data_IF_133736392584
#
_entry.id   IF_133736392584
#
_cell.length_a   1.000
_cell.length_b   1.000
_cell.length_c   1.000
_cell.angle_alpha   90.00
_cell.angle_beta   90.00
_cell.angle_gamma   90.00
#
_symmetry.space_group_name_H-M   'P 1'
#
loop_
_entity.id
_entity.type
_entity.pdbx_description
1 polymer ?
#
# COMPACT_ATOMS: atom_id res chain seq x y z
N UNK A 1 20.09 -7.21 11.07
CA UNK A 1 19.21 -7.15 10.10
C UNK A 1 19.52 -7.04 8.67
N UNK A 2 19.56 -8.29 7.71
CA UNK A 2 19.20 -8.39 6.65
C UNK A 2 18.17 -7.54 5.71
N UNK A 3 18.34 -6.52 5.18
CA UNK A 3 17.58 -6.27 4.34
C UNK A 3 17.45 -7.42 3.29
N UNK A 4 15.33 -7.94 3.68
CA UNK A 4 15.21 -8.81 2.98
C UNK A 4 14.96 -8.09 1.53
N UNK A 5 14.40 -9.15 0.61
CA UNK A 5 13.89 -8.61 -0.85
C UNK A 5 12.12 -8.56 -0.73
N UNK A 6 11.68 -8.48 0.22
CA UNK A 6 10.55 -7.81 0.92
C UNK A 6 10.49 -6.50 1.00
N UNK A 7 11.32 -6.18 1.81
CA UNK A 7 11.60 -5.07 2.25
C UNK A 7 11.94 -3.96 1.48
N UNK A 8 12.51 -4.46 0.20
CA UNK A 8 13.26 -3.85 -1.29
C UNK A 8 12.05 -3.79 -2.00
N UNK A 9 11.24 -4.50 -2.47
CA UNK A 9 10.14 -4.23 -3.08
C UNK A 9 9.00 -3.60 -2.52
N UNK A 10 8.92 -3.25 -0.97
CA UNK A 10 8.17 -2.37 -0.51
C UNK A 10 8.29 -1.22 -0.49
N UNK A 11 9.87 -0.37 0.00
CA UNK A 11 10.57 0.73 -0.56
C UNK A 11 10.75 1.01 -1.77
N UNK A 12 10.81 0.10 -3.03
CA UNK A 12 10.48 0.51 -4.49
C UNK A 12 8.95 0.76 -4.61
N UNK A 13 7.87 0.25 -4.15
CA UNK A 13 6.42 0.50 -4.01
C UNK A 13 6.14 1.79 -3.89
N UNK A 14 6.66 2.02 -2.66
CA UNK A 14 6.57 3.45 -1.84
C UNK A 14 7.43 4.37 -2.67
N UNK A 15 8.59 4.30 -3.49
CA UNK A 15 9.09 5.69 -4.07
C UNK A 15 8.47 5.76 -5.22
N UNK A 16 7.40 4.81 -5.86
CA UNK A 16 6.81 4.92 -6.79
C UNK A 16 5.56 5.61 -6.48
N UNK A 17 5.12 5.60 -5.78
CA UNK A 17 3.94 6.12 -5.01
C UNK A 17 4.38 7.64 -4.81
N UNK A 18 5.32 7.90 -4.05
CA UNK A 18 5.49 9.44 -3.69
C UNK A 18 5.88 10.08 -4.76
N UNK A 19 6.07 9.43 -6.19
CA UNK A 19 6.22 10.45 -7.54
C UNK A 19 5.03 10.46 -7.97
N UNK A 20 4.16 9.90 -7.59
CA UNK A 20 2.52 9.93 -8.52
C UNK A 20 2.13 11.50 -7.59
N UNK A 21 1.33 11.73 -8.58
CA UNK A 21 0.34 13.12 -7.60
C UNK A 21 -0.67 12.80 -6.89
N UNK A 22 -1.41 13.13 -6.03
CA UNK A 22 -2.66 13.16 -5.45
C UNK A 22 -3.69 12.04 -6.11
N UNK A 23 -4.08 12.86 -7.56
CA UNK A 23 -5.03 12.69 -8.59
C UNK A 23 -4.44 11.43 -9.11
N UNK A 24 -3.44 11.51 -9.54
CA UNK A 24 -2.83 10.06 -10.79
C UNK A 24 -2.95 9.19 -9.48
N UNK A 25 -2.72 8.95 -8.02
CA UNK A 25 -2.70 7.87 -7.05
C UNK A 25 -4.62 7.25 -7.13
N UNK A 26 -4.78 8.48 -6.79
CA UNK A 26 -6.39 7.77 -7.21
C UNK A 26 -7.35 7.06 -8.13
N UNK A 27 -6.88 8.18 -8.86
CA UNK A 27 -7.12 7.44 -10.42
C UNK A 27 -6.52 6.10 -10.87
N UNK A 28 -5.40 5.76 -10.19
CA UNK A 28 -4.54 4.32 -10.29
C UNK A 28 -5.69 3.39 -9.32
N UNK A 29 -5.97 3.48 -8.20
CA UNK A 29 -6.85 2.90 -7.08
C UNK A 29 -8.45 2.88 -7.85
N UNK A 30 -9.02 3.91 -8.27
CA UNK A 30 -10.49 3.98 -8.93
C UNK A 30 -10.29 2.71 -9.72
N UNK A 31 -9.20 2.50 -10.96
CA UNK A 31 -9.44 1.39 -11.70
C UNK A 31 -9.19 -0.05 -11.05
N UNK A 32 -8.73 -0.29 -10.02
CA UNK A 32 -8.82 -1.36 -9.07
C UNK A 32 -9.69 -2.17 -8.13
N UNK A 33 -10.36 -2.58 -8.68
CA UNK A 33 -11.29 -3.21 -7.21
C UNK A 33 -10.77 -3.57 -5.92
N UNK A 34 -11.85 -3.01 -4.97
CA UNK A 34 -11.35 -2.84 -3.82
C UNK A 34 -10.42 -4.47 -2.94
N UNK A 35 -10.52 -5.58 -3.64
CA UNK A 35 -10.19 -6.76 -3.20
C UNK A 35 -8.44 -6.72 -4.15
N UNK A 36 -8.36 -6.42 -5.13
CA UNK A 36 -7.02 -5.95 -5.96
C UNK A 36 -6.32 -5.08 -5.10
N UNK A 37 -6.77 -3.86 -4.63
CA UNK A 37 -6.03 -3.16 -3.62
C UNK A 37 -5.37 -3.45 -2.88
N UNK A 38 -6.16 -4.72 -1.88
CA UNK A 38 -5.96 -5.37 -1.02
C UNK A 38 -4.41 -6.61 -0.98
N UNK A 39 -4.66 -6.88 -2.44
CA UNK A 39 -3.76 -8.26 -2.74
C UNK A 39 -2.52 -8.06 -3.08
N UNK A 40 -1.26 -9.13 -2.11
CA UNK A 40 -0.11 -8.99 -2.04
C UNK A 40 -0.07 -8.17 -0.22
N UNK A 41 -0.82 -7.80 0.53
CA UNK A 41 -0.65 -7.41 1.98
C UNK A 41 -0.85 -8.59 2.58
N UNK A 42 0.32 -8.43 3.54
CA UNK A 42 0.75 -9.89 4.34
C UNK A 42 -0.73 -9.24 5.37
N UNK A 43 -0.91 -10.47 6.27
CA UNK A 43 -1.43 -10.24 7.72
C UNK A 43 -1.10 -9.31 8.16
N UNK A 44 0.11 -8.65 9.20
CA UNK A 44 0.39 -7.72 9.97
C UNK A 44 -0.10 -6.44 9.41
N UNK A 45 0.06 -6.59 7.46
CA UNK A 45 -0.10 -4.91 7.06
C UNK A 45 -1.77 -5.04 6.61
N UNK A 46 -2.51 -6.01 6.65
CA UNK A 46 -4.10 -5.78 7.04
C UNK A 46 -4.55 -5.49 7.87
N UNK A 47 -3.65 -5.61 8.83
CA UNK A 47 -4.40 -5.96 10.50
C UNK A 47 -3.95 -3.89 10.71
N UNK A 48 -2.64 -3.83 10.50
CA UNK A 48 -2.04 -2.52 10.32
C UNK A 48 -2.94 -1.22 9.68
N UNK A 49 -3.83 -1.65 8.46
CA UNK A 49 -4.35 -0.90 7.92
C UNK A 49 -6.16 -0.97 8.17
N UNK A 50 -6.36 -1.72 9.08
CA UNK A 50 -7.45 -1.84 9.88
C UNK A 50 -7.53 -1.04 10.98
N UNK A 51 -6.53 -0.84 11.95
CA UNK A 51 -6.13 -0.15 12.78
C UNK A 51 -6.31 1.33 12.61
N UNK A 52 -5.77 1.95 11.49
CA UNK A 52 -5.22 3.05 10.66
C UNK A 52 -6.81 3.52 10.13
N UNK A 53 -7.40 2.42 9.75
CA UNK A 53 -9.33 3.41 9.29
C UNK A 53 -9.83 3.62 10.39
N UNK A 54 -9.72 2.57 11.35
CA UNK A 54 -10.45 3.07 12.81
C UNK A 54 -10.00 4.13 13.67
N UNK A 55 -9.02 4.62 13.05
CA UNK A 55 -8.11 6.00 13.51
C UNK A 55 -8.88 7.53 12.87
N UNK A 56 -9.31 7.10 11.65
CA UNK A 56 -9.65 8.19 10.55
C UNK A 56 -11.58 8.50 10.98
N UNK A 57 -11.68 7.24 11.45
CA UNK A 57 -13.40 7.54 12.02
C UNK A 57 -13.39 7.84 13.29
#
# INVERSE_FOLDING_TARGET
>A
MAYTMDEFIREAHQNVLQRLTPEERQAFLDRLDPDERLRGLGPEELQKLKDDLKRLN
#
